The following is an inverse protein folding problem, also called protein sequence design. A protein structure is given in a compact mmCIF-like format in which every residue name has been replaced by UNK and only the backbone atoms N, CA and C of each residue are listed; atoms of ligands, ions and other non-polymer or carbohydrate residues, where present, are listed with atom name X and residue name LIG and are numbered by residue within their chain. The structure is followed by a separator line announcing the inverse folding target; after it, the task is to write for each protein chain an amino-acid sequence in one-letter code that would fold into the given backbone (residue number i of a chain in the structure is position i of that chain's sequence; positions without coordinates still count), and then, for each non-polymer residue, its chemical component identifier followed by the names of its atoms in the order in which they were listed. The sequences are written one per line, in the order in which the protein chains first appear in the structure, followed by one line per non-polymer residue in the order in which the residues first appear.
data_IF_761054996740
#
_entry.id   IF_761054996740
#
_cell.length_a   1.000
_cell.length_b   1.000
_cell.length_c   1.000
_cell.angle_alpha   90.00
_cell.angle_beta   90.00
_cell.angle_gamma   90.00
#
_symmetry.space_group_name_H-M   'P 1'
#
loop_
_entity.id
_entity.type
_entity.pdbx_description
1 polymer ?
#
# COMPACT_ATOMS: atom_id res chain seq x y z
N UNK A 1 -1.76 -14.86 -16.50
CA UNK A 1 -1.22 -15.02 -16.61
C UNK A 1 -0.72 -14.26 -15.10
N UNK A 2 -1.21 -12.83 -14.69
CA UNK A 2 -1.05 -12.31 -13.82
C UNK A 2 -1.11 -13.24 -12.43
N UNK A 3 -2.31 -14.25 -12.55
CA UNK A 3 -3.09 -15.15 -11.81
C UNK A 3 -1.88 -16.23 -11.36
N UNK A 4 -1.55 -16.47 -12.73
CA UNK A 4 0.13 -17.61 -12.09
C UNK A 4 1.61 -16.56 -11.57
N UNK A 5 1.54 -15.57 -11.98
CA UNK A 5 2.69 -14.53 -11.44
C UNK A 5 2.44 -14.73 -9.55
N UNK A 6 1.12 -14.00 -9.11
CA UNK A 6 0.63 -14.42 -7.68
C UNK A 6 0.47 -15.60 -7.05
N UNK A 7 0.98 -16.38 -8.26
CA UNK A 7 0.62 -18.32 -7.22
C UNK A 7 2.07 -18.95 -7.24
N UNK A 8 2.62 -18.18 -7.72
CA UNK A 8 4.47 -18.69 -8.12
C UNK A 8 4.98 -18.04 -7.29
N UNK A 9 4.50 -16.89 -6.16
CA UNK A 9 4.57 -15.88 -5.62
C UNK A 9 4.46 -16.47 -3.80
N UNK A 10 3.26 -16.92 -3.84
CA UNK A 10 2.89 -17.89 -2.81
C UNK A 10 3.72 -19.05 -2.83
N UNK A 11 3.92 -19.74 -3.61
CA UNK A 11 4.31 -21.00 -3.76
C UNK A 11 6.08 -20.69 -3.33
N UNK A 12 7.02 -19.70 -3.39
CA UNK A 12 7.91 -19.12 -3.37
C UNK A 12 8.37 -18.29 -1.59
N UNK A 13 6.80 -18.62 -0.96
CA UNK A 13 7.12 -18.01 0.58
C UNK A 13 7.75 -19.32 1.06
N UNK A 14 8.41 -18.75 2.60
CA UNK A 14 8.82 -19.90 3.54
C UNK A 14 7.96 -20.68 3.74
N UNK A 15 6.71 -20.47 3.73
CA UNK A 15 5.38 -21.62 4.16
C UNK A 15 5.69 -22.57 3.15
N UNK A 16 5.54 -22.39 1.61
CA UNK A 16 5.37 -23.51 1.16
C UNK A 16 6.62 -23.30 0.02
N UNK A 17 7.48 -23.29 0.20
CA UNK A 17 8.69 -23.57 -0.84
C UNK A 17 9.79 -24.57 -0.66
N UNK A 18 9.27 -25.54 0.78
CA UNK A 18 9.83 -26.56 0.82
C UNK A 18 8.60 -27.63 0.14
N UNK A 19 7.39 -27.70 -0.35
CA UNK A 19 6.72 -28.55 -0.81
C UNK A 19 6.71 -28.17 -2.29
N UNK A 20 6.56 -26.64 -2.45
CA UNK A 20 6.48 -26.52 -3.95
C UNK A 20 7.56 -26.71 -4.69
N UNK A 21 8.87 -26.32 -4.04
CA UNK A 21 10.37 -26.35 -4.85
C UNK A 21 10.23 -24.98 -5.61
N UNK A 22 9.96 -24.08 -5.45
CA UNK A 22 10.01 -22.71 -6.21
C UNK A 22 10.66 -22.24 -5.83
N UNK A 23 11.73 -21.45 -6.06
CA UNK A 23 12.56 -20.47 -5.59
C UNK A 23 11.93 -18.86 -6.10
N UNK A 24 12.57 -17.64 -5.11
CA UNK A 24 12.12 -16.70 -5.68
C UNK A 24 12.64 -16.11 -6.74
N UNK A 25 13.85 -16.58 -7.58
CA UNK A 25 13.83 -16.35 -8.50
C UNK A 25 12.75 -16.78 -9.71
N UNK A 26 12.77 -17.36 -9.90
CA UNK A 26 11.14 -18.19 -10.43
C UNK A 26 9.86 -16.97 -10.42
N UNK A 27 9.45 -16.92 -9.26
CA UNK A 27 8.33 -16.02 -9.12
C UNK A 27 8.37 -14.47 -9.86
N UNK A 28 10.12 -13.92 -9.61
CA UNK A 28 10.00 -13.05 -10.23
C UNK A 28 10.24 -13.15 -11.41
N UNK A 29 10.84 -14.03 -12.27
CA UNK A 29 10.52 -14.27 -13.65
C UNK A 29 9.24 -14.36 -13.83
N UNK A 30 8.50 -15.35 -13.41
CA UNK A 30 7.00 -14.88 -13.74
C UNK A 30 6.09 -13.64 -13.71
N UNK A 31 6.51 -12.67 -12.75
CA UNK A 31 6.02 -11.30 -12.33
C UNK A 31 6.61 -10.39 -13.75
N UNK A 32 8.08 -10.31 -14.06
CA UNK A 32 8.40 -9.34 -15.12
C UNK A 32 8.06 -10.57 -16.47
N UNK A 33 8.02 -11.72 -16.68
CA UNK A 33 7.19 -12.10 -18.16
C UNK A 33 6.03 -11.61 -17.93
N UNK A 34 4.98 -11.44 -16.62
CA UNK A 34 3.70 -10.70 -16.68
C UNK A 34 4.00 -9.19 -17.74
N UNK A 35 4.81 -8.40 -16.64
CA UNK A 35 5.42 -7.08 -17.03
C UNK A 35 5.63 -6.88 -18.95
N UNK A 36 6.30 -8.23 -19.19
CA UNK A 36 7.25 -7.62 -20.80
C UNK A 36 5.85 -8.26 -21.76
N UNK A 37 4.92 -9.19 -21.49
CA UNK A 37 4.03 -9.80 -22.21
C UNK A 37 3.04 -8.82 -22.27
N UNK A 38 2.12 -8.09 -21.30
CA UNK A 38 1.33 -6.95 -21.29
C UNK A 38 1.35 -5.95 -20.81
N UNK A 39 2.65 -5.27 -20.71
CA UNK A 39 2.95 -3.73 -20.52
C UNK A 39 2.40 -2.76 -21.46
N UNK A 40 2.26 -3.52 -22.50
CA UNK A 40 1.52 -2.13 -23.12
C UNK A 40 -0.44 -2.09 -23.36
N UNK A 41 -1.44 -3.65 -22.58
CA UNK A 41 -2.28 -3.75 -21.99
C UNK A 41 -2.09 -2.56 -20.71
N UNK A 42 -1.37 -3.11 -19.83
CA UNK A 42 -1.76 -2.44 -18.00
C UNK A 42 -0.27 -1.89 -18.29
N UNK A 43 -0.64 -0.95 -17.15
CA UNK A 43 0.62 -0.31 -16.37
C UNK A 43 0.09 0.91 -15.22
N UNK A 44 0.49 1.55 -14.81
CA UNK A 44 0.40 2.10 -13.77
C UNK A 44 -0.78 3.81 -14.43
N UNK A 45 -1.80 3.83 -13.30
CA UNK A 45 -2.57 4.81 -13.84
C UNK A 45 -2.03 6.05 -13.46
N UNK A 46 -1.34 6.87 -14.83
CA UNK A 46 -0.96 8.21 -14.53
C UNK A 46 -1.55 9.27 -15.55
N UNK A 47 -2.78 9.27 -15.53
CA UNK A 47 -3.63 9.97 -16.06
C UNK A 47 -3.77 11.56 -15.12
N UNK A 48 -3.54 11.68 -14.04
CA UNK A 48 -3.61 13.06 -13.67
C UNK A 48 -2.16 13.56 -13.03
N UNK A 49 -2.05 14.72 -12.89
CA UNK A 49 -1.06 15.62 -12.55
C UNK A 49 0.08 14.95 -10.78
N UNK A 50 -1.18 15.13 -10.22
CA UNK A 50 -1.11 14.80 -9.09
C UNK A 50 -0.84 12.81 -8.38
N UNK A 51 0.32 12.56 -8.36
CA UNK A 51 0.64 11.54 -7.53
C UNK A 51 -0.68 10.82 -6.61
N UNK A 52 -1.10 11.51 -5.82
CA UNK A 52 -2.04 11.23 -4.64
C UNK A 52 -2.94 11.12 -5.73
N UNK A 53 -3.71 11.61 -6.42
CA UNK A 53 -4.80 11.49 -7.42
C UNK A 53 -4.63 10.06 -8.07
N UNK A 54 -3.29 10.05 -8.43
CA UNK A 54 -3.60 9.03 -9.61
C UNK A 54 -3.66 7.65 -9.11
N UNK A 55 -3.08 7.75 -7.20
CA UNK A 55 -3.11 6.96 -6.80
C UNK A 55 -4.68 6.22 -6.08
N UNK A 56 -5.48 6.93 -5.60
CA UNK A 56 -6.68 7.18 -5.41
C UNK A 56 -7.51 6.78 -6.31
N UNK A 57 -7.61 7.65 -8.12
CA UNK A 57 -8.39 7.48 -8.66
C UNK A 57 -7.82 5.71 -9.16
N UNK A 58 -6.71 5.21 -9.01
CA UNK A 58 -6.08 3.68 -9.37
C UNK A 58 -7.37 3.22 -8.33
N UNK A 59 -7.28 3.23 -7.61
CA UNK A 59 -8.34 2.72 -6.58
C UNK A 59 -9.70 2.59 -6.36
N UNK A 60 -10.43 3.92 -6.83
CA UNK A 60 -11.92 4.35 -7.29
C UNK A 60 -12.45 4.28 -7.94
N UNK A 61 -11.47 4.53 -9.41
CA UNK A 61 -12.39 4.11 -10.74
C UNK A 61 -12.30 2.69 -11.18
N UNK A 62 -13.16 2.34 -11.32
CA UNK A 62 -13.66 1.10 -12.05
C UNK A 62 -12.89 0.44 -13.06
N UNK A 63 -12.43 -0.50 -13.47
CA UNK A 63 -11.95 -0.99 -14.93
C UNK A 63 -12.64 -0.89 -16.17
N UNK A 64 -13.95 -0.35 -15.94
CA UNK A 64 -14.83 0.66 -17.05
C UNK A 64 -14.38 1.90 -17.52
N UNK A 65 -13.78 2.35 -16.50
CA UNK A 65 -13.50 3.75 -16.78
C UNK A 65 -12.53 3.86 -17.62
N UNK A 66 -12.38 4.45 -18.82
CA UNK A 66 -12.05 4.83 -19.86
C UNK A 66 -10.45 5.02 -19.14
N UNK A 67 -9.61 4.31 -18.84
CA UNK A 67 -8.05 4.95 -18.57
C UNK A 67 -7.32 3.97 -17.50
N UNK A 68 -8.23 3.27 -16.79
CA UNK A 68 -7.78 2.73 -15.68
C UNK A 68 -7.37 1.20 -15.87
N UNK A 69 -6.03 1.35 -16.39
CA UNK A 69 -5.50 0.12 -17.11
C UNK A 69 -4.88 -0.18 -16.26
N UNK A 70 -4.40 -0.04 -14.90
CA UNK A 70 -3.89 -0.64 -13.94
C UNK A 70 -4.48 -1.43 -13.33
N UNK A 71 -5.79 -1.65 -13.12
CA UNK A 71 -6.88 -2.56 -12.59
C UNK A 71 -6.94 -4.26 -13.91
N UNK A 72 -6.19 -5.08 -13.14
CA UNK A 72 -6.55 -6.40 -14.37
C UNK A 72 -7.43 -7.16 -14.04
N UNK A 73 -8.02 -7.65 -12.79
CA UNK A 73 -9.21 -8.57 -12.33
C UNK A 73 -9.88 -7.49 -11.39
N UNK A 74 -11.31 -7.37 -11.44
CA UNK A 74 -12.31 -7.18 -10.79
C UNK A 74 -13.47 -8.12 -10.11
N UNK A 75 -14.26 -7.60 -9.48
CA UNK A 75 -15.40 -8.05 -8.98
C UNK A 75 -15.98 -7.35 -9.05
N UNK A 76 -17.65 -7.56 -10.10
CA UNK A 76 -18.74 -6.37 -10.11
C UNK A 76 -19.72 -6.31 -9.53
N UNK A 77 -20.03 -6.58 -8.84
CA UNK A 77 -21.34 -7.34 -7.96
C UNK A 77 -21.52 -7.42 -6.63
N UNK A 78 -20.84 -6.40 -6.36
CA UNK A 78 -20.63 -5.91 -4.74
C UNK A 78 -21.47 -5.06 -4.68
N UNK A 79 -22.75 -4.95 -3.89
CA UNK A 79 -23.29 -4.06 -2.78
C UNK A 79 -22.37 -4.05 -1.79
N UNK A 80 -21.90 -2.95 -1.34
CA UNK A 80 -21.29 -2.68 -0.01
C UNK A 80 -22.93 -2.30 0.56
N UNK A 81 -22.73 -2.74 1.59
CA UNK A 81 -24.05 -2.44 2.39
C UNK A 81 -23.65 -0.77 3.60
N UNK A 82 -24.87 0.38 3.39
CA UNK A 82 -24.58 1.39 4.27
C UNK A 82 -24.01 0.91 5.26
N UNK A 83 -24.31 -0.29 6.17
CA UNK A 83 -23.53 -0.50 7.35
C UNK A 83 -22.24 -0.62 7.47
N UNK A 84 -21.51 -1.14 6.90
CA UNK A 84 -20.11 -1.35 6.30
C UNK A 84 -19.45 0.30 6.16
N UNK A 85 -20.04 1.11 5.20
CA UNK A 85 -19.49 2.23 5.38
C UNK A 85 -19.72 3.23 6.43
N UNK A 86 -20.73 2.76 7.59
CA UNK A 86 -20.79 3.87 8.78
C UNK A 86 -19.86 3.42 9.59
N UNK A 87 -19.73 1.43 9.75
CA UNK A 87 -18.51 1.17 10.97
C UNK A 87 -17.38 1.73 10.88
N UNK A 88 -16.82 2.01 9.62
CA UNK A 88 -15.69 2.54 9.23
C UNK A 88 -15.20 3.79 8.95
N UNK A 89 -16.25 4.85 9.04
CA UNK A 89 -16.20 6.20 9.15
C UNK A 89 -15.97 7.07 10.20
N UNK A 90 -15.50 7.89 10.48
CA UNK A 90 -14.62 8.28 11.67
C UNK A 90 -15.79 8.93 12.96
N UNK A 91 -15.75 8.55 13.87
CA UNK A 91 -17.50 8.68 15.19
C UNK A 91 -17.27 10.16 15.46
N UNK A 92 -16.06 11.27 14.79
CA UNK A 92 -16.40 13.02 15.00
C UNK A 92 -17.83 12.72 13.52
N UNK A 93 -17.69 12.14 12.61
CA UNK A 93 -18.31 11.87 11.17
C UNK A 93 -19.79 11.34 11.71
N UNK A 94 -19.98 10.82 12.40
CA UNK A 94 -21.13 9.75 12.83
C UNK A 94 -20.79 8.20 12.47
N UNK A 95 -19.78 7.84 12.51
CA UNK A 95 -19.37 6.27 12.49
C UNK A 95 -18.90 5.98 13.91
N UNK A 96 -18.75 4.41 13.53
CA UNK A 96 -17.81 4.18 14.29
C UNK A 96 -16.46 3.96 14.85
N UNK A 97 -15.49 3.88 13.72
CA UNK A 97 -14.31 4.43 13.33
C UNK A 97 -14.10 2.75 14.09
N UNK A 98 -13.95 2.19 13.18
CA UNK A 98 -14.07 0.50 13.24
C UNK A 98 -12.90 0.21 12.43
N UNK A 99 -12.89 0.65 11.57
CA UNK A 99 -11.45 0.35 10.80
C UNK A 99 -10.07 1.00 10.72
N UNK A 100 -9.26 0.98 11.74
CA UNK A 100 -8.00 1.77 12.01
C UNK A 100 -6.68 0.68 11.30
N UNK A 101 -5.73 1.63 10.88
CA UNK A 101 -4.34 1.11 10.39
C UNK A 101 -3.80 0.83 11.34
N UNK A 102 -2.87 -0.31 11.33
CA UNK A 102 -1.51 0.40 12.24
C UNK A 102 -0.97 0.72 12.58
N UNK A 103 0.03 1.38 13.46
CA UNK A 103 0.94 2.38 13.70
C UNK A 103 2.24 1.37 12.33
N UNK A 104 2.49 0.38 12.21
CA UNK A 104 3.60 -0.23 12.02
C UNK A 104 3.24 -0.02 10.21
N UNK A 105 2.20 0.00 9.80
CA UNK A 105 1.41 0.28 8.10
C UNK A 105 2.00 1.70 8.17
N UNK A 106 1.31 2.74 9.26
CA UNK A 106 1.62 4.06 9.38
C UNK A 106 3.29 4.57 9.08
N UNK A 107 4.77 3.52 9.90
CA UNK A 107 5.92 3.68 10.03
C UNK A 107 6.31 2.95 9.17
N UNK A 108 5.97 2.56 7.97
CA UNK A 108 6.17 1.74 7.01
C UNK A 108 6.15 2.61 5.47
N UNK A 109 5.27 3.93 5.46
CA UNK A 109 5.51 4.78 4.47
C UNK A 109 6.67 5.73 4.22
N UNK A 110 7.73 5.72 3.22
CA UNK A 110 8.77 6.77 3.34
C UNK A 110 8.26 8.05 3.47
N UNK A 111 9.15 8.94 3.45
CA UNK A 111 9.46 10.33 3.36
C UNK A 111 9.01 10.17 1.27
N UNK A 112 8.88 11.56 1.31
CA UNK A 112 8.74 12.39 -0.01
C UNK A 112 9.29 12.14 -0.40
N UNK A 113 11.33 12.23 0.09
CA UNK A 113 12.36 11.99 -0.67
C UNK A 113 12.76 10.33 -0.81
N UNK A 114 12.08 9.74 -0.41
CA UNK A 114 11.99 8.46 -0.44
C UNK A 114 13.10 7.64 0.27
N UNK A 115 12.85 8.65 1.58
CA UNK A 115 13.95 7.89 2.58
C UNK A 115 13.03 7.11 3.86
N UNK A 116 13.35 6.12 4.22
CA UNK A 116 12.73 5.81 5.30
C UNK A 116 12.86 6.74 6.61
N UNK A 117 11.39 6.51 7.88
CA UNK A 117 11.67 7.93 8.84
C UNK A 117 12.69 7.25 9.25
N UNK A 118 12.32 5.81 10.03
CA UNK A 118 13.42 5.08 11.10
C UNK A 118 14.80 4.90 10.30
N UNK A 119 15.86 4.25 11.18
CA UNK A 119 16.83 4.15 10.64
C UNK A 119 16.87 2.45 10.78
N UNK A 120 15.89 1.50 10.97
CA UNK A 120 15.71 0.41 11.14
C UNK A 120 14.66 -0.28 11.45
N UNK A 121 14.39 -1.73 10.30
CA UNK A 121 13.09 -2.11 10.90
C UNK A 121 13.60 -3.58 10.43
N UNK A 122 12.45 -4.57 11.19
CA UNK A 122 12.70 -5.99 11.92
C UNK A 122 12.11 -6.43 10.54
N UNK A 123 11.99 -7.72 10.84
CA UNK A 123 11.26 -8.42 9.73
C UNK A 123 9.27 -8.23 9.47
N UNK A 124 8.99 -8.02 10.86
CA UNK A 124 7.66 -7.71 10.41
C UNK A 124 7.55 -6.40 9.58
N UNK A 125 8.50 -5.14 9.77
CA UNK A 125 8.01 -3.90 8.97
C UNK A 125 7.88 -3.06 10.38
N UNK A 126 8.11 -3.51 11.32
CA UNK A 126 7.74 -2.67 12.56
C UNK A 126 9.43 -1.56 12.64
N UNK A 127 9.45 -0.68 12.96
CA UNK A 127 10.58 0.20 14.04
C UNK A 127 11.08 -0.63 14.70
N UNK A 128 12.56 -0.36 14.63
CA UNK A 128 12.97 -1.37 16.00
C UNK A 128 13.18 0.03 16.70
N UNK A 129 13.35 -0.50 18.15
CA UNK A 129 12.89 0.35 19.51
C UNK A 129 14.46 0.33 20.25
N UNK A 130 15.32 -0.81 20.42
CA UNK A 130 16.89 -0.74 20.75
C UNK A 130 16.48 -0.28 22.26
N UNK A 131 15.58 -0.96 22.50
CA UNK A 131 15.37 -0.15 24.26
C UNK A 131 15.26 1.02 24.79
N UNK A 132 14.79 1.79 23.66
CA UNK A 132 14.65 3.55 23.62
C UNK A 132 12.75 3.39 23.70
N UNK A 133 11.92 4.37 24.34
CA UNK A 133 10.45 4.86 24.65
C UNK A 133 10.31 5.30 22.81
N UNK A 134 11.11 5.46 22.05
CA UNK A 134 10.89 5.67 20.38
C UNK A 134 12.34 5.49 19.80
N UNK A 135 11.73 4.89 18.25
CA UNK A 135 12.34 4.47 17.65
C UNK A 135 13.68 5.41 16.79
N UNK A 136 15.00 4.93 16.24
CA UNK A 136 15.91 5.36 16.17
C UNK A 136 15.51 6.31 14.87
N UNK A 137 15.24 7.42 14.46
CA UNK A 137 14.79 8.61 13.59
C UNK A 137 16.26 8.29 12.71
N UNK A 138 15.72 8.26 11.41
CA UNK A 138 16.59 8.54 10.22
C UNK A 138 17.01 9.85 9.54
N UNK A 139 17.76 10.35 10.16
CA UNK A 139 18.05 11.78 9.89
C UNK A 139 18.30 12.53 8.59
N UNK A 140 18.72 11.73 7.69
CA UNK A 140 18.22 11.99 6.31
C UNK A 140 17.16 11.74 5.91
N UNK A 141 16.31 11.87 6.28
CA UNK A 141 14.58 11.47 5.84
C UNK A 141 14.01 13.00 6.44
N UNK A 142 14.60 13.77 7.21
CA UNK A 142 13.94 14.76 7.53
C UNK A 142 12.57 14.62 8.26
N UNK A 143 12.31 13.26 9.26
CA UNK A 143 10.92 12.99 9.58
C UNK A 143 11.45 13.49 11.08
N UNK A 144 10.28 14.25 11.64
CA UNK A 144 9.94 14.82 12.68
C UNK A 144 8.60 14.21 13.61
N UNK A 145 9.34 13.73 15.21
CA UNK A 145 8.13 13.20 15.74
C UNK A 145 7.38 13.79 16.60
N UNK A 146 7.21 15.36 16.05
CA UNK A 146 6.21 15.91 16.54
C UNK A 146 4.58 16.25 16.00
N UNK A 147 5.33 16.15 14.08
CA UNK A 147 5.06 16.29 12.78
C UNK A 147 5.26 15.24 11.86
N UNK A 148 4.42 13.78 12.62
CA UNK A 148 4.70 12.62 11.52
C UNK A 148 4.21 12.53 10.42
N UNK A 149 3.39 13.28 10.15
CA UNK A 149 2.81 13.22 8.52
C UNK A 149 2.50 13.83 7.50
N UNK A 150 3.60 14.88 7.66
CA UNK A 150 4.20 15.93 6.85
C UNK A 150 5.26 15.47 6.17
N UNK A 151 5.36 15.64 4.44
CA UNK A 151 6.30 15.58 3.25
C UNK A 151 6.62 13.80 3.58
N UNK A 152 5.65 12.72 3.68
CA UNK A 152 5.25 11.45 3.52
C UNK A 152 5.19 11.31 2.65
N UNK A 153 5.22 10.27 1.59
CA UNK A 153 4.98 9.53 0.63
C UNK A 153 3.68 9.92 0.50
N UNK A 154 2.80 10.01 -0.80
CA UNK A 154 1.41 10.96 -0.93
C UNK A 154 0.63 9.80 -0.82
N UNK A 155 0.88 8.84 -1.13
CA UNK A 155 -0.48 7.14 -0.62
C UNK A 155 -0.55 7.37 0.75
N UNK A 156 0.43 7.91 1.41
CA UNK A 156 -0.25 7.76 3.13
C UNK A 156 -1.08 8.56 3.15
N UNK A 157 -1.61 10.06 2.68
CA UNK A 157 -2.39 10.74 3.13
C UNK A 157 -3.56 10.65 2.47
N UNK A 158 -3.60 9.38 1.12
CA UNK A 158 -4.41 9.12 0.52
C UNK A 158 -5.38 7.85 1.23
N UNK A 159 -4.79 7.08 2.14
CA UNK A 159 -4.83 5.69 2.57
C UNK A 159 -5.34 5.77 4.44
N UNK A 160 -4.73 6.85 4.80
CA UNK A 160 -4.92 6.75 6.32
C UNK A 160 -5.77 8.58 6.32
N UNK A 161 -6.42 8.45 7.41
CA UNK A 161 -6.75 9.29 8.03
C UNK A 161 -6.55 9.62 9.63
N UNK A 162 -5.86 10.95 9.22
CA UNK A 162 -4.83 11.23 10.89
C UNK A 162 -5.25 12.74 11.50
N UNK A 163 -5.15 13.04 12.82
CA UNK A 163 -5.80 14.56 13.07
C UNK A 163 -5.08 15.93 11.81
N UNK A 164 -6.02 16.56 12.48
CA UNK A 164 -5.51 17.51 11.13
C UNK A 164 -6.22 17.67 9.76
N UNK A 165 -6.24 16.35 8.58
CA UNK A 165 -6.20 16.64 7.41
C UNK A 165 -7.78 16.88 7.50
N UNK A 166 -8.11 17.17 6.64
CA UNK A 166 -9.43 17.91 5.64
C UNK A 166 -10.04 16.39 5.05
N UNK A 167 -11.62 16.30 5.84
CA UNK A 167 -12.50 15.12 5.57
C UNK A 167 -13.60 15.67 4.44
#
# INVERSE_FOLDING_TARGET
RALYSRVMLYMASDRFRSESGISWQQAADAAQSFMTDYGTLYGLYTTDTDPKTCYTNAILKNAHDEKNNETIFWRNDVAVGWGAIYNDTPVGEGGNGGLCPSQNLVDMYDMANGQSPFSSYDETGAPVYNGTATPAINNASGYKSNDPYSNRDPRLAATVLYNGVNW
#
